data_IF_822600494192
#
_entry.id   IF_822600494192
#
_cell.length_a   1.000
_cell.length_b   1.000
_cell.length_c   1.000
_cell.angle_alpha   90.00
_cell.angle_beta   90.00
_cell.angle_gamma   90.00
#
_symmetry.space_group_name_H-M   'P 1'
#
loop_
_entity.id
_entity.type
_entity.pdbx_description
1 polymer ?
#
# COMPACT_ATOMS: atom_id res chain seq x y z
N UNK A 1 -28.75 18.27 5.23
CA UNK A 1 -29.00 16.76 5.75
C UNK A 1 -28.05 16.03 4.68
N UNK A 2 -27.45 15.33 5.25
CA UNK A 2 -26.49 14.33 4.04
C UNK A 2 -27.49 13.97 3.20
N UNK A 3 -26.84 13.66 2.04
CA UNK A 3 -27.36 12.65 1.00
C UNK A 3 -27.82 11.44 1.16
N UNK A 4 -28.20 10.51 0.75
CA UNK A 4 -27.92 9.27 0.56
C UNK A 4 -26.97 8.83 -0.10
N UNK A 5 -26.40 7.45 0.29
CA UNK A 5 -25.32 6.83 -1.21
C UNK A 5 -26.28 7.14 -2.39
N UNK A 6 -27.30 7.00 -2.27
CA UNK A 6 -27.61 6.61 -4.21
C UNK A 6 -28.05 7.75 -4.87
N UNK A 7 -28.34 9.13 -3.74
CA UNK A 7 -28.40 10.25 -4.40
C UNK A 7 -27.28 10.85 -4.28
N UNK A 8 -25.95 10.49 -3.86
CA UNK A 8 -24.36 10.70 -3.93
C UNK A 8 -23.97 10.20 -5.00
N UNK A 9 -24.21 8.85 -5.29
CA UNK A 9 -23.86 8.53 -6.78
C UNK A 9 -24.38 8.84 -8.13
N UNK A 10 -26.02 9.88 -7.87
CA UNK A 10 -26.69 9.84 -8.66
C UNK A 10 -26.21 11.34 -9.36
N UNK A 11 -25.68 12.08 -8.36
CA UNK A 11 -25.31 13.12 -8.71
C UNK A 11 -23.42 13.39 -8.59
N UNK A 12 -22.94 12.22 -8.94
CA UNK A 12 -21.58 12.17 -9.52
C UNK A 12 -21.62 11.88 -10.96
N UNK A 13 -23.18 12.15 -11.78
CA UNK A 13 -23.23 11.81 -13.22
C UNK A 13 -23.41 13.17 -14.07
N UNK A 14 -23.50 13.96 -12.83
CA UNK A 14 -24.34 15.51 -13.03
C UNK A 14 -22.91 16.52 -12.73
N UNK A 15 -22.72 17.33 -13.72
CA UNK A 15 -21.68 18.56 -13.56
C UNK A 15 -21.53 19.29 -12.84
N UNK A 16 -22.88 20.03 -12.55
CA UNK A 16 -23.69 20.82 -11.70
C UNK A 16 -23.73 20.56 -10.65
N UNK A 17 -24.30 19.02 -10.01
CA UNK A 17 -24.42 18.59 -9.18
C UNK A 17 -22.94 18.79 -8.23
N UNK A 18 -22.05 17.51 -9.08
CA UNK A 18 -20.61 17.29 -8.23
C UNK A 18 -19.78 18.87 -7.70
N UNK A 19 -19.91 20.17 -8.61
CA UNK A 19 -19.87 21.10 -7.93
C UNK A 19 -20.01 21.50 -6.59
N UNK A 20 -21.90 21.60 -6.70
CA UNK A 20 -22.03 21.93 -5.40
C UNK A 20 -21.64 20.86 -4.02
N UNK A 21 -21.37 19.77 -4.63
CA UNK A 21 -20.44 18.99 -3.32
C UNK A 21 -19.34 19.15 -3.24
N UNK A 22 -18.26 19.46 -3.96
CA UNK A 22 -16.83 20.22 -3.68
C UNK A 22 -16.06 19.31 -3.83
N UNK A 23 -16.55 18.11 -5.16
CA UNK A 23 -15.97 17.22 -5.47
C UNK A 23 -15.25 17.50 -7.18
N UNK A 24 -14.18 17.92 -6.98
CA UNK A 24 -13.30 17.58 -8.20
C UNK A 24 -12.53 16.85 -9.03
N UNK A 25 -13.89 15.99 -9.74
CA UNK A 25 -13.25 14.73 -10.59
C UNK A 25 -14.24 15.25 -12.03
N UNK A 26 -13.17 15.08 -12.81
CA UNK A 26 -13.86 15.10 -13.95
C UNK A 26 -14.95 14.29 -14.72
N UNK A 27 -15.37 14.53 -16.21
CA UNK A 27 -16.66 13.56 -16.10
C UNK A 27 -16.56 12.32 -16.44
N UNK A 28 -15.10 12.00 -16.96
CA UNK A 28 -14.58 10.73 -16.91
C UNK A 28 -14.14 9.70 -16.38
N UNK A 29 -13.69 10.57 -15.35
CA UNK A 29 -13.27 10.04 -13.55
C UNK A 29 -14.69 9.94 -12.74
N UNK A 30 -15.73 10.47 -12.75
CA UNK A 30 -17.08 10.52 -12.10
C UNK A 30 -17.91 9.37 -12.75
N UNK A 31 -17.55 9.10 -14.07
CA UNK A 31 -18.10 7.98 -14.66
C UNK A 31 -17.94 6.63 -14.29
N UNK A 32 -16.41 6.63 -14.00
CA UNK A 32 -15.73 5.18 -13.60
C UNK A 32 -16.39 4.97 -12.33
N UNK A 33 -16.28 6.31 -11.35
CA UNK A 33 -15.74 6.31 -9.73
C UNK A 33 -17.37 5.79 -9.72
N UNK A 34 -18.49 6.21 -10.57
CA UNK A 34 -20.21 5.87 -10.60
C UNK A 34 -20.07 3.96 -11.29
N UNK A 35 -19.58 3.93 -11.83
CA UNK A 35 -19.40 2.50 -12.23
C UNK A 35 -18.47 1.24 -11.06
N UNK A 36 -17.95 1.82 -10.80
CA UNK A 36 -17.77 1.20 -9.49
C UNK A 36 -17.88 1.21 -8.48
N UNK A 37 -18.97 0.07 -7.42
CA UNK A 37 -19.24 -0.15 -6.58
C UNK A 37 -18.63 0.68 -5.29
N UNK A 38 -17.56 -0.12 -4.95
CA UNK A 38 -16.64 -0.16 -4.20
C UNK A 38 -16.14 1.63 -4.02
N UNK A 39 -15.93 1.97 -5.30
CA UNK A 39 -15.10 3.33 -5.44
C UNK A 39 -15.72 4.50 -5.11
N UNK A 40 -16.99 4.04 -5.17
CA UNK A 40 -18.48 5.13 -5.00
C UNK A 40 -18.47 5.26 -3.76
N UNK A 41 -18.16 4.12 -2.56
CA UNK A 41 -18.32 4.00 -1.44
C UNK A 41 -17.30 4.80 -0.63
N UNK A 42 -16.20 4.77 -1.14
CA UNK A 42 -14.91 4.99 -0.64
C UNK A 42 -15.04 7.04 -0.87
N UNK A 43 -15.78 7.00 -1.81
CA UNK A 43 -15.96 8.75 -2.21
C UNK A 43 -16.84 9.06 -1.12
N UNK A 44 -17.95 8.21 -1.24
CA UNK A 44 -19.01 8.74 0.10
C UNK A 44 -18.66 8.60 1.27
N UNK A 45 -17.86 7.80 1.65
CA UNK A 45 -17.41 8.17 3.26
C UNK A 45 -16.18 9.55 3.24
N UNK A 46 -15.49 9.71 2.37
CA UNK A 46 -14.48 10.73 2.24
C UNK A 46 -15.43 12.28 2.39
N UNK A 47 -16.53 12.11 1.32
CA UNK A 47 -17.31 12.94 1.58
C UNK A 47 -18.28 13.56 2.72
N UNK A 48 -18.42 12.85 3.32
CA UNK A 48 -19.32 12.52 4.76
C UNK A 48 -17.80 13.21 5.55
N UNK A 49 -17.12 12.73 5.68
CA UNK A 49 -15.63 13.31 6.40
C UNK A 49 -15.53 14.32 6.37
N UNK A 50 -15.54 14.98 5.15
CA UNK A 50 -15.16 16.24 4.90
C UNK A 50 -16.01 17.24 4.80
N UNK A 51 -17.55 17.11 4.69
CA UNK A 51 -18.76 17.57 4.91
C UNK A 51 -18.79 18.01 6.28
N UNK A 52 -18.76 16.93 7.22
CA UNK A 52 -18.45 17.15 8.91
C UNK A 52 -18.08 17.97 9.87
N UNK A 53 -16.60 18.66 8.70
CA UNK A 53 -15.94 19.26 9.47
C UNK A 53 -16.54 20.39 9.70
N UNK A 54 -16.88 21.02 10.81
CA UNK A 54 -17.23 22.45 11.29
C UNK A 54 -16.54 23.70 10.23
N UNK A 55 -16.58 24.68 9.80
CA UNK A 55 -16.03 25.30 9.09
C UNK A 55 -15.22 26.87 9.56
N UNK A 56 -13.94 26.58 9.58
CA UNK A 56 -12.82 27.54 10.21
C UNK A 56 -13.67 28.81 10.37
N UNK A 57 -13.12 29.47 11.24
CA UNK A 57 -13.80 31.15 12.13
C UNK A 57 -13.07 32.04 10.97
N UNK A 58 -13.95 32.45 10.27
CA UNK A 58 -13.58 33.81 9.37
C UNK A 58 -12.47 34.92 9.73
N UNK A 59 -11.01 34.68 9.98
CA UNK A 59 -10.70 35.86 10.63
C UNK A 59 -9.94 36.43 9.74
N UNK A 60 -9.97 37.92 9.64
CA UNK A 60 -9.33 38.77 8.78
C UNK A 60 -7.95 38.39 8.35
N UNK A 61 -7.92 38.00 6.80
CA UNK A 61 -6.65 38.42 6.36
C UNK A 61 -5.97 39.82 5.80
N UNK A 62 -4.77 40.24 6.06
CA UNK A 62 -4.63 41.50 5.05
C UNK A 62 -3.41 40.55 3.75
N UNK A 63 -3.36 41.03 2.86
CA UNK A 63 -2.82 40.50 1.65
C UNK A 63 -1.36 39.82 1.35
N UNK A 64 -1.34 39.59 0.19
CA UNK A 64 -0.35 38.17 0.06
C UNK A 64 1.14 38.59 -0.19
N UNK A 65 1.84 37.91 0.20
CA UNK A 65 3.42 37.87 -0.42
C UNK A 65 3.73 36.23 0.51
N UNK A 66 4.60 35.43 -0.50
CA UNK A 66 5.00 34.63 -0.38
C UNK A 66 4.84 32.74 -0.28
N UNK A 67 4.29 31.97 -1.62
CA UNK A 67 4.22 31.15 -1.36
C UNK A 67 4.89 29.98 -0.54
N UNK A 68 4.15 28.88 -0.62
CA UNK A 68 4.42 27.83 0.07
C UNK A 68 3.65 26.78 -1.23
N UNK A 69 4.65 25.97 -2.24
CA UNK A 69 3.48 24.61 -3.34
C UNK A 69 3.15 23.82 -2.46
N UNK A 70 1.89 23.78 -3.07
CA UNK A 70 1.18 22.38 -2.83
C UNK A 70 1.92 21.49 -4.05
N UNK A 71 2.38 20.09 -3.32
CA UNK A 71 2.95 19.03 -4.27
C UNK A 71 1.76 18.44 -4.53
N UNK A 72 1.50 18.57 -5.49
CA UNK A 72 1.13 17.60 -6.50
C UNK A 72 1.22 16.34 -6.76
N UNK A 73 0.60 15.07 -5.93
CA UNK A 73 1.20 13.21 -6.26
C UNK A 73 0.50 13.39 -7.23
N UNK A 74 1.57 12.68 -8.17
CA UNK A 74 1.34 12.01 -9.60
C UNK A 74 0.21 10.74 -9.79
N UNK A 75 -0.47 11.13 -10.71
CA UNK A 75 -1.70 10.74 -11.59
C UNK A 75 -0.54 9.24 -12.28
N UNK A 76 -1.39 7.99 -11.49
CA UNK A 76 -0.30 6.96 -12.39
C UNK A 76 -1.55 6.85 -13.91
N UNK A 77 -1.31 6.77 -14.55
CA UNK A 77 -1.18 6.49 -16.03
C UNK A 77 -1.32 5.19 -16.01
N UNK A 78 -2.00 4.49 -16.88
CA UNK A 78 -2.55 2.90 -17.32
C UNK A 78 -2.31 3.63 -18.74
N UNK A 79 -1.71 3.26 -19.88
CA UNK A 79 -1.81 2.93 -21.30
C UNK A 79 -1.88 1.21 -21.55
N UNK A 80 -3.55 1.07 -22.07
CA UNK A 80 -3.63 -0.01 -22.03
C UNK A 80 -3.76 0.61 -24.12
N UNK A 81 -2.68 0.28 -25.01
CA UNK A 81 -2.89 0.16 -26.31
C UNK A 81 -1.58 -0.22 -26.64
N UNK A 82 -2.02 -1.16 -27.05
CA UNK A 82 -0.92 -2.23 -28.23
C UNK A 82 -1.78 -3.40 -28.49
N UNK A 83 -2.36 -3.37 -29.72
CA UNK A 83 -3.06 -4.51 -30.41
C UNK A 83 -1.79 -4.98 -31.30
N UNK A 84 -1.59 -6.27 -31.32
CA UNK A 84 -1.10 -7.19 -32.72
C UNK A 84 -1.61 -8.30 -32.88
N UNK A 85 -2.47 -8.29 -33.73
CA UNK A 85 -3.79 -10.06 -34.18
C UNK A 85 -2.57 -10.64 -34.85
N UNK A 86 -2.39 -11.69 -34.64
CA UNK A 86 -1.96 -13.10 -36.07
C UNK A 86 -1.77 -14.11 -35.93
N UNK A 87 -2.83 -15.23 -36.04
CA UNK A 87 -2.66 -16.30 -36.40
C UNK A 87 -1.25 -17.06 -37.28
N UNK A 88 -1.56 -18.61 -36.36
CA UNK A 88 -1.50 -20.05 -36.95
C UNK A 88 -0.43 -20.14 -37.23
N UNK A 89 -0.62 -21.98 -36.77
CA UNK A 89 -0.31 -23.02 -36.94
C UNK A 89 -1.00 -24.52 -37.83
N UNK A 90 -0.11 -25.44 -38.46
CA UNK A 90 0.91 -25.84 -39.07
C UNK A 90 0.77 -25.81 -40.40
N UNK A 91 1.50 -26.69 -41.35
CA UNK A 91 1.07 -28.03 -41.38
C UNK A 91 2.09 -29.22 -41.40
N UNK A 92 2.44 -30.43 -41.11
CA UNK A 92 3.37 -31.95 -41.00
C UNK A 92 2.73 -32.02 -42.69
N UNK A 93 3.60 -32.83 -43.49
CA UNK A 93 4.15 -33.93 -44.15
C UNK A 93 5.32 -34.17 -44.85
N UNK A 94 6.26 -34.87 -44.93
CA UNK A 94 5.95 -36.47 -45.76
C UNK A 94 6.63 -36.71 -47.02
N UNK A 95 7.83 -36.72 -46.97
CA UNK A 95 8.42 -37.26 -48.42
C UNK A 95 9.99 -38.57 -48.44
N UNK A 96 9.36 -39.50 -48.76
CA UNK A 96 10.64 -40.72 -48.96
C UNK A 96 10.83 -40.64 -50.55
N UNK A 97 11.99 -41.40 -50.56
CA UNK A 97 13.03 -41.14 -52.01
C UNK A 97 12.48 -41.80 -53.58
N UNK A 98 13.32 -41.35 -54.28
CA UNK A 98 13.85 -42.27 -55.38
C UNK A 98 14.90 -42.57 -55.90
N UNK A 99 15.40 -43.57 -55.66
CA UNK A 99 16.16 -44.45 -57.45
C UNK A 99 16.94 -44.29 -58.34
N UNK A 100 17.34 -45.28 -59.07
CA UNK A 100 18.55 -46.08 -59.03
C UNK A 100 19.50 -45.72 -60.38
N UNK A 101 20.93 -45.92 -60.54
CA UNK A 101 21.77 -46.24 -61.22
C UNK A 101 21.36 -45.86 -62.85
N UNK A 102 22.90 -45.98 -63.87
CA UNK A 102 23.66 -46.78 -64.09
C UNK A 102 24.87 -46.40 -65.09
N UNK A 103 25.80 -47.64 -65.03
CA UNK A 103 26.90 -48.20 -65.89
C UNK A 103 28.14 -47.41 -65.57
N UNK A 104 29.18 -47.92 -66.05
CA UNK A 104 30.03 -49.22 -66.40
C UNK A 104 30.91 -49.67 -66.11
N UNK A 105 31.57 -50.64 -66.85
CA UNK A 105 32.56 -51.82 -66.60
C UNK A 105 33.73 -51.36 -67.21
N UNK A 106 34.69 -51.99 -66.21
CA UNK A 106 35.91 -52.24 -67.05
C UNK A 106 37.64 -52.96 -65.93
N UNK A 107 37.65 -54.59 -66.75
CA UNK A 107 38.85 -54.81 -66.09
C UNK A 107 39.87 -54.44 -66.67
N UNK A 108 41.30 -54.47 -65.87
CA UNK A 108 42.71 -54.55 -66.44
C UNK A 108 43.58 -53.92 -66.08
N UNK A 109 44.66 -54.96 -65.83
CA UNK A 109 45.69 -55.22 -64.78
C UNK A 109 46.76 -54.60 -65.49
N UNK A 110 48.38 -55.02 -65.55
CA UNK A 110 48.97 -54.77 -63.56
C UNK A 110 49.82 -53.88 -63.66
N UNK A 111 50.34 -53.60 -62.96
CA UNK A 111 52.09 -53.13 -62.36
C UNK A 111 52.66 -52.02 -62.35
N UNK A 112 53.03 -50.89 -61.13
CA UNK A 112 53.92 -50.50 -60.52
C UNK A 112 53.87 -49.79 -59.58
N UNK A 113 55.16 -50.28 -58.46
CA UNK A 113 55.79 -50.72 -57.16
C UNK A 113 55.09 -49.52 -56.35
N UNK A 114 54.15 -50.30 -55.32
CA UNK A 114 53.80 -49.51 -54.37
C UNK A 114 54.78 -48.44 -53.31
N UNK A 115 54.86 -47.43 -53.81
CA UNK A 115 55.27 -46.58 -52.96
C UNK A 115 54.65 -46.59 -51.65
N UNK A 116 55.08 -47.25 -50.56
CA UNK A 116 54.42 -47.28 -49.29
C UNK A 116 54.17 -45.94 -48.47
N UNK A 117 52.83 -45.95 -49.11
CA UNK A 117 51.73 -44.37 -49.03
C UNK A 117 51.89 -44.49 -47.58
N UNK A 118 52.03 -43.19 -46.78
CA UNK A 118 51.71 -42.45 -45.22
C UNK A 118 50.21 -42.27 -45.58
N UNK A 119 49.64 -42.64 -46.43
CA UNK A 119 47.98 -42.11 -46.25
C UNK A 119 47.10 -42.65 -45.10
N UNK A 120 47.55 -43.90 -44.45
CA UNK A 120 47.12 -44.20 -43.17
C UNK A 120 47.26 -43.30 -42.03
N UNK A 121 48.86 -43.10 -42.34
CA UNK A 121 49.03 -41.61 -41.30
C UNK A 121 48.62 -40.76 -41.48
N UNK A 122 48.23 -40.07 -42.63
CA UNK A 122 47.80 -38.81 -42.75
C UNK A 122 46.01 -38.65 -42.74
N UNK A 123 45.49 -39.84 -43.00
CA UNK A 123 44.32 -40.28 -42.37
C UNK A 123 43.82 -40.67 -41.08
N UNK A 124 44.66 -40.75 -40.47
CA UNK A 124 44.41 -41.10 -38.78
C UNK A 124 44.84 -39.28 -38.41
N UNK A 125 45.67 -38.83 -38.99
CA UNK A 125 46.01 -37.42 -38.48
C UNK A 125 44.64 -36.60 -38.64
N UNK A 126 44.36 -36.71 -40.20
CA UNK A 126 43.15 -35.80 -40.27
C UNK A 126 41.64 -36.30 -39.54
N UNK A 127 41.37 -37.59 -38.89
CA UNK A 127 40.43 -37.84 -38.14
C UNK A 127 40.88 -37.20 -36.63
N UNK A 128 42.07 -37.39 -36.09
CA UNK A 128 42.29 -36.63 -35.19
C UNK A 128 41.90 -35.04 -34.97
N UNK A 129 42.85 -34.43 -35.94
CA UNK A 129 42.49 -32.72 -36.18
C UNK A 129 40.58 -32.80 -36.39
N UNK A 130 39.59 -33.63 -37.20
CA UNK A 130 38.91 -33.18 -37.18
C UNK A 130 38.08 -33.58 -35.74
N UNK A 131 38.79 -34.58 -35.21
CA UNK A 131 37.51 -34.86 -33.50
C UNK A 131 37.79 -33.70 -32.77
N UNK A 132 39.39 -33.03 -33.06
CA UNK A 132 39.77 -31.91 -32.06
C UNK A 132 38.63 -30.67 -32.46
N UNK A 133 38.66 -30.50 -33.31
CA UNK A 133 38.05 -29.32 -34.14
C UNK A 133 36.54 -29.25 -33.88
N UNK A 134 35.59 -30.59 -33.65
CA UNK A 134 34.52 -31.03 -32.97
C UNK A 134 33.97 -30.66 -31.75
N UNK A 135 35.47 -31.09 -30.94
CA UNK A 135 35.65 -30.55 -29.61
C UNK A 135 35.69 -29.74 -29.66
N UNK A 136 35.81 -28.57 -29.83
CA UNK A 136 36.13 -26.82 -29.86
C UNK A 136 35.12 -26.16 -30.24
N UNK A 137 34.56 -26.65 -31.66
CA UNK A 137 33.06 -26.29 -32.01
C UNK A 137 31.47 -26.55 -30.60
N UNK A 138 32.00 -27.78 -30.08
CA UNK A 138 30.87 -27.76 -29.11
C UNK A 138 30.73 -27.36 -27.99
N UNK A 139 32.39 -27.14 -27.59
CA UNK A 139 32.70 -26.00 -26.42
C UNK A 139 32.36 -24.86 -26.60
N UNK A 140 32.36 -24.27 -27.81
CA UNK A 140 31.89 -22.73 -28.40
C UNK A 140 30.67 -22.91 -28.21
N UNK A 141 29.56 -23.59 -28.87
CA UNK A 141 28.32 -23.57 -28.96
C UNK A 141 27.51 -23.41 -27.71
N UNK A 142 28.22 -24.69 -26.89
CA UNK A 142 27.84 -24.57 -25.33
C UNK A 142 27.76 -23.05 -24.83
N UNK A 143 28.96 -22.84 -24.65
CA UNK A 143 28.74 -21.44 -23.99
C UNK A 143 28.26 -20.39 -24.32
N UNK A 144 27.95 -19.96 -25.80
CA UNK A 144 27.39 -19.11 -26.79
C UNK A 144 25.96 -19.58 -26.56
N UNK A 145 25.44 -20.75 -26.46
CA UNK A 145 24.33 -20.96 -26.12
C UNK A 145 23.79 -20.72 -24.67
N UNK A 146 24.33 -21.25 -24.25
CA UNK A 146 23.99 -20.99 -22.78
C UNK A 146 23.07 -20.07 -22.12
N UNK A 147 21.76 -20.25 -21.18
CA UNK A 147 20.96 -19.35 -20.76
C UNK A 147 21.06 -19.16 -19.63
N UNK A 148 21.06 -17.79 -19.22
CA UNK A 148 21.29 -17.62 -18.00
C UNK A 148 20.01 -16.84 -17.43
N UNK A 149 19.71 -17.31 -15.91
CA UNK A 149 18.66 -16.20 -15.22
C UNK A 149 18.94 -16.41 -13.99
N UNK A 150 18.09 -15.22 -13.34
CA UNK A 150 18.29 -15.22 -11.55
C UNK A 150 17.40 -16.15 -11.22
N UNK A 151 17.75 -17.65 -10.45
CA UNK A 151 17.23 -17.84 -9.48
C UNK A 151 16.79 -17.31 -8.14
N UNK A 152 16.03 -17.61 -7.49
CA UNK A 152 15.29 -17.04 -6.09
C UNK A 152 15.85 -18.60 -5.42
N UNK A 153 16.86 -18.39 -4.08
CA UNK A 153 16.53 -19.74 -3.33
C UNK A 153 16.10 -19.62 -2.20
N UNK A 154 15.96 -18.26 -1.77
CA UNK A 154 15.12 -17.44 -0.46
C UNK A 154 14.20 -16.54 -1.75
N UNK A 155 12.61 -17.08 -1.30
CA UNK A 155 11.89 -15.52 -1.39
C UNK A 155 12.18 -14.66 -0.38
N UNK A 156 11.97 -13.23 -0.93
CA UNK A 156 11.97 -12.12 -0.01
C UNK A 156 10.72 -12.34 1.40
N UNK A 157 11.27 -12.04 2.48
CA UNK A 157 10.30 -12.25 3.48
C UNK A 157 10.03 -10.55 4.06
N UNK A 158 8.89 -9.95 3.57
CA UNK A 158 8.58 -8.67 3.86
C UNK A 158 8.61 -8.96 5.45
N UNK A 159 8.57 -7.37 5.62
CA UNK A 159 8.66 -6.83 7.02
C UNK A 159 7.36 -7.14 7.71
N UNK A 160 7.13 -7.77 8.93
CA UNK A 160 5.96 -7.96 9.70
C UNK A 160 5.61 -6.72 10.41
N UNK A 161 4.35 -6.36 10.79
CA UNK A 161 3.90 -5.44 11.88
C UNK A 161 3.05 -5.70 13.01
N UNK A 162 3.45 -5.42 14.25
CA UNK A 162 2.12 -5.73 15.16
C UNK A 162 1.67 -4.26 15.98
N UNK A 163 0.76 -4.47 16.00
CA UNK A 163 0.08 -2.86 17.60
C UNK A 163 0.47 -3.30 18.52
N UNK A 164 0.99 -1.78 18.69
CA UNK A 164 1.58 -1.77 20.22
C UNK A 164 0.21 -0.65 20.79
N UNK A 165 -0.54 -0.55 21.81
CA UNK A 165 -1.23 1.09 22.14
C UNK A 165 -0.38 1.71 23.33
N UNK A 166 -0.42 3.37 23.12
CA UNK A 166 0.64 3.99 23.78
C UNK A 166 -0.29 5.19 24.35
N UNK A 167 0.00 5.87 25.37
CA UNK A 167 -0.38 6.90 25.83
C UNK A 167 -0.29 8.45 24.85
N UNK A 168 -0.66 8.75 24.77
CA UNK A 168 -0.76 10.11 23.94
C UNK A 168 -0.07 11.32 24.89
N UNK A 169 -0.29 11.21 25.70
CA UNK A 169 0.22 12.37 26.65
C UNK A 169 -0.78 13.60 27.15
N UNK A 170 -2.25 13.10 26.65
CA UNK A 170 -3.34 13.94 26.60
C UNK A 170 -4.24 13.20 27.74
N UNK A 171 -5.27 13.86 28.52
CA UNK A 171 -6.22 12.78 29.56
C UNK A 171 -7.59 13.22 28.64
N UNK A 172 -8.32 12.78 28.95
CA UNK A 172 -9.79 11.70 28.62
C UNK A 172 -10.51 12.41 30.17
N UNK A 173 -11.20 13.43 30.09
CA UNK A 173 -12.30 13.08 31.02
C UNK A 173 -13.86 13.06 31.26
N UNK A 174 -14.85 12.40 31.84
CA UNK A 174 -15.75 12.01 31.91
C UNK A 174 -16.55 12.18 33.12
N UNK A 175 -18.02 12.94 32.77
CA UNK A 175 -19.11 13.57 33.86
C UNK A 175 -19.86 12.26 34.50
N UNK A 176 -20.00 11.76 34.94
CA UNK A 176 -20.72 10.28 35.61
C UNK A 176 -22.29 11.15 35.76
N UNK A 177 -22.47 12.21 36.03
CA UNK A 177 -24.00 12.79 35.87
C UNK A 177 -24.50 12.64 37.30
N UNK A 178 -23.40 12.23 38.48
CA UNK A 178 -23.89 12.15 39.49
C UNK A 178 -23.64 13.05 40.39
N UNK A 179 -24.44 14.07 40.65
CA UNK A 179 -23.89 15.32 41.29
C UNK A 179 -22.57 14.81 42.82
N UNK A 180 -22.09 15.63 43.12
CA UNK A 180 -20.95 15.20 44.57
C UNK A 180 -21.80 16.06 44.96
N UNK A 181 -23.16 16.89 45.44
CA UNK A 181 -23.88 17.87 46.67
C UNK A 181 -24.90 17.35 46.66
N UNK A 182 -25.37 17.20 48.07
CA UNK A 182 -26.31 16.21 48.26
C UNK A 182 -27.22 17.54 48.83
N UNK A 183 -28.79 17.05 48.47
CA UNK A 183 -29.93 18.53 48.68
C UNK A 183 -29.60 18.88 50.47
N UNK A 184 -30.23 20.33 50.71
CA UNK A 184 -29.81 20.54 52.21
C UNK A 184 -28.47 20.50 52.62
N UNK A 185 -27.49 20.39 51.60
CA UNK A 185 -26.24 20.57 51.91
C UNK A 185 -25.77 22.23 51.99
N UNK A 186 -24.88 22.32 52.67
CA UNK A 186 -24.27 23.86 52.47
C UNK A 186 -24.00 24.12 51.27
N UNK A 187 -24.36 25.67 50.98
CA UNK A 187 -23.56 25.51 49.80
C UNK A 187 -21.88 26.01 49.42
N UNK A 188 -21.12 26.23 50.36
CA UNK A 188 -20.20 26.55 50.42
C UNK A 188 -19.22 24.94 50.09
N UNK A 189 -20.03 23.76 50.98
CA UNK A 189 -19.66 23.03 51.04
C UNK A 189 -19.60 22.02 49.52
N UNK A 190 -20.91 22.31 48.69
CA UNK A 190 -21.14 21.86 47.32
C UNK A 190 -20.03 22.49 46.57
N UNK A 191 -19.40 23.96 46.70
CA UNK A 191 -18.69 24.43 45.75
C UNK A 191 -17.79 24.03 45.85
N UNK A 192 -16.62 23.32 47.10
CA UNK A 192 -15.35 22.96 47.66
C UNK A 192 -16.02 21.19 47.40
N UNK A 193 -16.61 20.89 47.17
CA UNK A 193 -17.20 19.70 46.83
C UNK A 193 -16.50 19.39 45.25
N UNK A 194 -17.40 20.46 44.28
CA UNK A 194 -17.11 20.61 42.78
C UNK A 194 -15.44 21.23 42.77
N UNK A 195 -15.24 21.96 43.15
CA UNK A 195 -13.42 22.08 42.95
C UNK A 195 -12.66 21.15 43.34
N UNK A 196 -13.02 20.23 44.00
CA UNK A 196 -12.28 19.15 44.38
C UNK A 196 -12.48 18.25 43.47
N UNK A 197 -13.40 18.34 42.40
CA UNK A 197 -13.54 17.24 41.06
C UNK A 197 -13.10 17.44 40.20
N UNK A 198 -13.14 19.20 39.91
CA UNK A 198 -12.33 19.76 38.83
C UNK A 198 -10.54 19.46 39.17
N UNK A 199 -10.01 20.18 40.65
CA UNK A 199 -8.85 19.67 40.91
C UNK A 199 -8.38 18.15 40.35
N UNK A 200 -9.08 17.67 40.91
CA UNK A 200 -8.42 15.93 40.73
C UNK A 200 -8.64 15.76 39.16
N UNK A 201 -9.41 16.31 38.38
CA UNK A 201 -9.46 15.82 37.21
C UNK A 201 -9.05 16.53 35.69
N UNK A 202 -9.28 17.63 36.23
CA UNK A 202 -9.13 18.70 35.23
C UNK A 202 -8.07 19.86 35.49
N UNK A 203 -7.27 19.88 36.56
CA UNK A 203 -6.33 20.84 37.06
C UNK A 203 -4.64 20.12 36.19
N UNK A 204 -3.95 21.05 35.70
CA UNK A 204 -2.57 21.15 35.74
C UNK A 204 -2.25 19.56 34.62
N UNK A 205 -3.18 19.19 33.98
CA UNK A 205 -2.78 18.03 32.40
C UNK A 205 -3.14 18.58 31.35
N UNK A 206 -2.59 18.17 30.20
CA UNK A 206 -2.47 18.35 28.95
C UNK A 206 -4.16 17.12 28.58
N UNK A 207 -5.45 18.03 27.78
CA UNK A 207 -6.61 17.37 27.96
C UNK A 207 -6.84 17.62 26.21
N UNK A 208 -7.62 16.30 25.97
CA UNK A 208 -7.89 16.49 24.87
C UNK A 208 -9.24 17.41 24.44
N UNK A 209 -9.84 17.82 23.69
CA UNK A 209 -10.31 18.97 22.90
C UNK A 209 -11.98 18.76 23.79
N UNK A 210 -12.82 17.62 23.92
CA UNK A 210 -13.56 17.51 24.16
C UNK A 210 -13.63 17.34 25.63
N UNK A 211 -12.83 17.00 26.30
CA UNK A 211 -12.32 17.23 28.28
C UNK A 211 -12.52 18.00 28.37
N UNK A 212 -11.56 19.04 27.44
CA UNK A 212 -11.27 20.61 27.95
C UNK A 212 -12.30 21.57 28.06
N UNK A 213 -13.44 21.30 27.29
CA UNK A 213 -14.54 21.67 27.02
C UNK A 213 -15.50 21.41 28.08
N UNK A 214 -15.69 20.15 28.35
CA UNK A 214 -16.25 19.69 29.46
C UNK A 214 -15.60 20.34 30.88
N UNK A 215 -14.37 20.60 30.98
CA UNK A 215 -13.77 21.23 32.34
C UNK A 215 -13.89 22.82 32.46
N UNK A 216 -13.94 23.49 31.04
CA UNK A 216 -14.19 24.41 30.95
C UNK A 216 -15.63 25.29 31.60
N UNK A 217 -16.91 24.18 30.98
CA UNK A 217 -18.18 24.15 31.99
C UNK A 217 -18.21 23.92 32.92
N UNK A 218 -17.51 22.92 33.24
CA UNK A 218 -18.02 22.75 35.15
C UNK A 218 -17.10 23.73 36.09
N UNK A 219 -15.82 24.29 35.24
CA UNK A 219 -15.96 25.92 35.83
C UNK A 219 -16.40 26.67 35.83
N UNK A 220 -16.79 26.95 35.13
CA UNK A 220 -17.83 27.73 34.88
C UNK A 220 -18.91 27.69 35.76
N UNK A 221 -19.10 26.83 35.86
CA UNK A 221 -20.65 26.68 37.15
C UNK A 221 -20.02 26.97 38.64
N UNK A 222 -19.04 26.14 38.93
CA UNK A 222 -18.42 26.70 40.06
C UNK A 222 -18.20 28.21 40.15
N UNK A 223 -17.72 28.67 39.31
CA UNK A 223 -17.46 30.43 39.40
C UNK A 223 -19.04 30.85 39.19
N UNK A 224 -19.71 30.20 38.61
CA UNK A 224 -21.63 31.23 38.72
C UNK A 224 -22.29 30.60 40.39
N UNK A 225 -21.68 29.28 40.89
CA UNK A 225 -22.07 29.07 42.14
C UNK A 225 -21.12 29.77 43.56
N UNK A 226 -20.59 30.54 43.01
CA UNK A 226 -19.59 31.24 43.89
C UNK A 226 -20.51 32.55 43.97
N UNK A 227 -21.14 32.59 42.39
CA UNK A 227 -21.33 34.63 42.60
C UNK A 227 -22.64 34.29 42.92
N UNK A 228 -23.62 33.36 43.26
CA UNK A 228 -24.39 33.59 43.52
C UNK A 228 -24.71 32.91 45.03
N UNK A 229 -23.56 32.58 45.79
CA UNK A 229 -23.15 32.55 47.00
C UNK A 229 -24.02 33.62 47.96
N UNK A 230 -24.77 32.63 49.20
CA UNK A 230 -25.12 33.68 49.79
C UNK A 230 -25.47 32.99 51.55
N UNK A 231 -25.37 33.98 52.58
CA UNK A 231 -25.03 33.44 53.87
C UNK A 231 -25.98 32.73 54.26
N UNK A 232 -26.17 31.57 54.81
CA UNK A 232 -27.03 30.34 55.07
C UNK A 232 -27.56 29.72 53.91
N UNK A 233 -27.27 29.97 52.76
CA UNK A 233 -27.61 28.85 51.48
C UNK A 233 -27.28 27.51 51.41
N UNK A 234 -28.62 27.18 50.90
CA UNK A 234 -28.18 25.28 50.92
C UNK A 234 -28.82 24.73 49.75
N UNK A 235 -28.27 23.90 49.13
CA UNK A 235 -28.42 23.40 47.77
C UNK A 235 -29.81 22.39 47.82
N UNK A 236 -30.53 23.39 46.81
CA UNK A 236 -32.51 23.06 46.60
C UNK A 236 -32.26 22.05 45.42
N UNK A 237 -31.28 21.83 44.79
CA UNK A 237 -31.75 20.49 43.73
C UNK A 237 -30.54 20.40 43.32
N UNK A 238 -30.20 18.90 42.75
CA UNK A 238 -28.86 18.34 42.48
C UNK A 238 -28.97 18.53 40.88
N UNK A 239 -27.92 19.67 40.48
CA UNK A 239 -27.39 20.02 39.01
C UNK A 239 -27.07 18.82 38.46
N UNK A 240 -26.82 19.31 36.68
CA UNK A 240 -26.64 18.36 35.65
C UNK A 240 -24.95 17.80 35.86
N UNK A 241 -23.90 18.60 36.72
CA UNK A 241 -22.78 18.59 36.98
C UNK A 241 -22.63 17.56 38.12
N UNK A 242 -21.68 15.82 37.50
CA UNK A 242 -21.54 14.95 38.37
C UNK A 242 -20.33 14.89 38.53
N UNK A 243 -19.83 13.71 38.78
CA UNK A 243 -17.98 13.34 39.53
C UNK A 243 -17.54 13.38 37.83
N UNK A 244 -16.26 13.88 38.15
CA UNK A 244 -15.05 14.00 36.63
C UNK A 244 -14.47 12.80 36.92
N UNK A 245 -14.42 12.07 35.86
CA UNK A 245 -13.50 11.11 36.02
C UNK A 245 -12.11 11.10 34.92
N UNK A 246 -10.92 10.95 35.23
CA UNK A 246 -9.58 11.56 34.20
C UNK A 246 -8.95 10.10 33.99
N UNK A 247 -9.42 10.11 32.38
CA UNK A 247 -8.33 8.39 32.10
C UNK A 247 -7.15 8.96 30.74
N UNK A 248 -6.07 8.46 31.11
CA UNK A 248 -5.28 8.74 30.13
C UNK A 248 -6.09 8.41 28.81
N UNK A 249 -5.51 9.36 27.24
CA UNK A 249 -5.78 8.75 26.27
C UNK A 249 -4.48 7.93 25.44
N UNK A 250 -5.37 6.84 24.40
CA UNK A 250 -4.45 5.99 24.14
C UNK A 250 -4.87 6.05 22.78
N UNK A 251 -3.70 5.76 21.78
CA UNK A 251 -3.56 5.78 20.79
C UNK A 251 -3.00 4.34 20.32
N UNK A 252 -3.21 3.61 19.01
CA UNK A 252 -2.19 2.92 18.49
C UNK A 252 -1.35 3.25 17.20
N UNK A 253 -0.10 2.44 17.42
CA UNK A 253 0.79 2.88 16.58
C UNK A 253 0.96 1.57 15.91
N UNK A 254 1.54 0.81 14.43
CA UNK A 254 2.42 -0.27 13.78
C UNK A 254 3.86 -0.34 14.34
N UNK A 255 4.45 -1.22 14.87
CA UNK A 255 5.94 -1.32 15.18
C UNK A 255 6.11 -2.64 14.16
N UNK A 256 7.35 -2.04 13.55
CA UNK A 256 8.14 -3.08 13.04
C UNK A 256 8.36 -4.40 13.48
N UNK A 257 8.38 -5.46 13.33
CA UNK A 257 8.83 -6.99 13.83
C UNK A 257 10.52 -6.97 13.45
N UNK A 258 11.05 -6.29 12.85
CA UNK A 258 12.42 -5.71 12.10
C UNK A 258 12.89 -7.32 11.66
N UNK A 259 11.56 -7.64 10.87
CA UNK A 259 12.09 -9.67 10.64
C UNK A 259 11.97 -8.96 8.67
N UNK A 260 12.09 -8.72 8.43
CA UNK A 260 12.49 -8.39 6.90
C UNK A 260 13.72 -9.39 6.26
N UNK A 261 13.56 -9.94 5.51
CA UNK A 261 14.90 -10.64 4.91
C UNK A 261 14.96 -10.47 3.16
N UNK A 262 16.01 -9.82 2.49
CA UNK A 262 16.15 -9.69 1.35
C UNK A 262 16.39 -11.19 0.68
N UNK A 263 15.37 -11.35 -1.13
CA UNK A 263 15.58 -12.33 -1.12
C UNK A 263 16.83 -12.57 -1.91
N UNK A 264 17.72 -13.84 -1.68
CA UNK A 264 18.39 -14.74 -1.80
C UNK A 264 18.87 -15.32 -3.28
N UNK A 265 19.33 -14.98 -4.32
CA UNK A 265 19.76 -14.87 -5.67
C UNK A 265 20.95 -15.19 -5.65
N UNK A 266 20.72 -16.38 -6.99
CA UNK A 266 21.62 -16.70 -7.33
C UNK A 266 21.66 -16.69 -8.91
N UNK A 267 22.91 -16.81 -10.12
CA UNK A 267 22.83 -17.00 -11.54
C UNK A 267 22.90 -18.17 -11.66
N UNK A 268 21.75 -18.45 -12.09
CA UNK A 268 21.79 -19.87 -12.58
C UNK A 268 22.37 -20.24 -14.12
N UNK A 269 23.18 -21.12 -14.57
CA UNK A 269 23.30 -21.64 -16.45
C UNK A 269 23.28 -22.90 -16.78
N UNK A 270 22.17 -23.12 -17.40
CA UNK A 270 22.21 -24.14 -18.36
C UNK A 270 22.78 -23.97 -19.52
N UNK A 271 23.48 -24.85 -19.74
CA UNK A 271 24.52 -25.45 -21.22
C UNK A 271 23.82 -26.37 -21.85
N UNK A 272 23.58 -26.10 -23.23
CA UNK A 272 22.81 -27.36 -23.95
C UNK A 272 21.81 -27.78 -23.52
N UNK A 273 21.16 -27.12 -22.66
CA UNK A 273 19.57 -27.49 -22.24
C UNK A 273 19.41 -28.66 -21.27
N UNK A 274 21.52 -29.27 -20.61
CA UNK A 274 20.80 -30.12 -19.74
C UNK A 274 22.05 -30.37 -18.57
N UNK A 275 23.16 -29.68 -18.95
CA UNK A 275 24.41 -29.12 -18.12
C UNK A 275 24.28 -28.10 -17.31
N UNK A 276 24.03 -28.43 -15.91
CA UNK A 276 24.20 -26.73 -15.19
C UNK A 276 22.52 -26.85 -14.74
N UNK A 277 22.44 -25.85 -13.94
CA UNK A 277 20.77 -26.01 -13.03
C UNK A 277 20.31 -25.11 -14.54
N UNK A 278 18.98 -25.92 -14.97
CA UNK A 278 18.18 -26.20 -15.97
C UNK A 278 16.60 -25.52 -15.67
N UNK A 279 16.24 -25.54 -14.47
CA UNK A 279 14.87 -25.32 -14.00
C UNK A 279 15.52 -24.12 -13.16
#
# INVERSE_FOLDING_TARGET
>A
MALSFEEFRSSLLDADSRQGLGIQLTDAEAQQVAADQQATQSWYEYWLAVTAQPAPPTGVFPAPDALATAETMPLGGHDFAQTAAFASAPPAYGGTPPGPAPYAAAAGAPGAPQKKSRVGLWVTLSIVGALLLIAVIVVIVAFTTARHWTKVDSPEKPETFHSEEYETGLYLVTDDGVSPCVVDQDWGDCIDAMEAQYAGACAGVELVPAAATLCGQHRAEIDRMRAEDSEGSVVASLGDFGHLTRTPETATRQVSNNDYEAAVMHEAVCYLGFLGECE
#
